data_IF_716425367953
#
_entry.id   IF_716425367953
#
_cell.length_a   1.000
_cell.length_b   1.000
_cell.length_c   1.000
_cell.angle_alpha   90.00
_cell.angle_beta   90.00
_cell.angle_gamma   90.00
#
_symmetry.space_group_name_H-M   'P 1'
#
loop_
_entity.id
_entity.type
_entity.pdbx_description
1 polymer ?
#
# COMPACT_ATOMS: atom_id res chain seq x y z
N UNK A 1 -40.90 27.04 -1.84
CA UNK A 1 -39.36 27.01 -2.47
C UNK A 1 -38.58 26.11 -2.19
N UNK A 2 -37.57 25.60 -2.73
CA UNK A 2 -36.44 24.85 -1.64
C UNK A 2 -35.16 25.89 -1.69
N UNK A 3 -34.82 25.63 -0.52
CA UNK A 3 -33.30 26.49 -0.52
C UNK A 3 -32.30 25.50 -0.49
N UNK A 4 -32.14 25.31 -1.92
CA UNK A 4 -30.36 24.56 -2.23
C UNK A 4 -29.48 25.39 -1.91
N UNK A 5 -28.99 24.47 -0.13
CA UNK A 5 -28.07 24.63 0.45
C UNK A 5 -26.53 24.57 0.18
N UNK A 6 -25.95 25.80 -1.23
CA UNK A 6 -24.60 25.32 -1.70
C UNK A 6 -24.06 24.93 -0.42
N UNK A 7 -23.44 23.60 -0.47
CA UNK A 7 -22.56 23.33 0.41
C UNK A 7 -20.90 23.78 0.05
N UNK A 8 -20.81 24.71 0.34
CA UNK A 8 -19.21 25.83 -0.07
C UNK A 8 -17.99 24.67 0.63
N UNK A 9 -17.58 23.73 -0.55
CA UNK A 9 -16.38 22.88 0.08
C UNK A 9 -15.19 23.82 -0.16
N UNK A 10 -14.49 24.47 1.17
CA UNK A 10 -13.36 25.98 1.19
C UNK A 10 -12.59 24.82 0.40
N UNK A 11 -11.39 25.76 -0.12
CA UNK A 11 -10.23 25.41 -0.92
C UNK A 11 -9.49 24.09 0.24
N UNK A 12 -8.82 23.29 -0.05
CA UNK A 12 -7.66 22.24 0.62
C UNK A 12 -6.46 23.25 1.10
N UNK A 13 -6.60 23.30 2.81
CA UNK A 13 -5.79 23.81 3.17
C UNK A 13 -4.17 23.74 2.67
N UNK A 14 -3.40 24.45 2.52
CA UNK A 14 -2.43 24.17 1.88
C UNK A 14 -1.19 23.06 2.60
N UNK A 15 -0.27 22.21 2.11
CA UNK A 15 0.37 21.42 2.47
C UNK A 15 -0.60 20.27 3.78
N UNK A 16 -1.85 20.19 4.01
CA UNK A 16 -2.81 19.50 4.65
C UNK A 16 -2.75 18.33 3.83
N UNK A 17 -2.98 17.27 4.77
CA UNK A 17 -2.93 15.87 3.71
C UNK A 17 -4.37 15.56 2.84
N UNK A 18 -3.52 15.46 1.59
CA UNK A 18 -4.56 15.19 0.36
C UNK A 18 -4.51 16.93 -0.56
N UNK A 19 -4.17 17.59 0.31
CA UNK A 19 -3.75 19.48 -0.85
C UNK A 19 -3.03 18.77 -1.54
N UNK A 20 -3.79 19.52 -3.21
CA UNK A 20 -2.72 19.43 -4.28
C UNK A 20 -1.11 20.34 -3.91
N UNK A 21 -0.04 19.74 -4.15
CA UNK A 21 1.22 19.98 -4.37
C UNK A 21 1.92 19.79 -5.50
N UNK A 22 2.71 20.70 -5.94
CA UNK A 22 3.19 21.03 -7.20
C UNK A 22 4.61 21.13 -7.03
N UNK A 23 5.36 20.13 -7.79
CA UNK A 23 7.12 19.99 -7.63
C UNK A 23 7.66 20.32 -8.50
N UNK A 24 7.26 21.14 -9.65
CA UNK A 24 7.28 21.46 -10.89
C UNK A 24 7.73 20.42 -11.68
N UNK A 25 6.68 19.36 -11.93
CA UNK A 25 6.23 18.33 -12.54
C UNK A 25 5.31 18.79 -13.02
N UNK A 26 4.51 18.28 -14.53
CA UNK A 26 2.90 18.05 -14.90
C UNK A 26 2.51 19.31 -14.24
N UNK A 27 2.84 20.44 -14.37
CA UNK A 27 2.41 21.76 -14.80
C UNK A 27 0.57 21.68 -15.37
N UNK A 28 0.91 20.81 -16.66
CA UNK A 28 -0.89 20.96 -17.18
C UNK A 28 -1.95 20.14 -16.09
N UNK A 29 -1.44 19.36 -15.46
CA UNK A 29 -2.64 18.20 -14.97
C UNK A 29 -2.53 18.80 -13.74
N UNK A 30 -1.45 19.82 -12.64
CA UNK A 30 -1.52 20.56 -11.85
C UNK A 30 -2.59 21.65 -11.78
N UNK A 31 -2.15 22.91 -13.01
CA UNK A 31 -3.33 24.11 -13.54
C UNK A 31 -4.75 23.51 -13.48
N UNK A 32 -5.00 22.03 -14.10
CA UNK A 32 -6.55 21.59 -14.56
C UNK A 32 -6.97 20.93 -13.01
N UNK A 33 -5.99 20.99 -12.30
CA UNK A 33 -6.53 20.35 -10.78
C UNK A 33 -7.10 21.31 -9.63
N UNK A 34 -6.28 22.31 -9.63
CA UNK A 34 -6.67 24.05 -8.92
C UNK A 34 -7.57 24.66 -9.91
N UNK A 35 -8.09 24.22 -11.17
CA UNK A 35 -9.11 25.03 -11.81
C UNK A 35 -10.43 23.88 -11.41
N UNK A 36 -10.05 22.79 -11.22
CA UNK A 36 -11.08 21.79 -10.49
C UNK A 36 -11.85 22.01 -9.25
N UNK A 37 -10.77 22.64 -8.23
CA UNK A 37 -10.82 23.04 -7.06
C UNK A 37 -11.47 23.80 -6.70
N UNK A 38 -11.04 25.08 -7.78
CA UNK A 38 -11.83 25.88 -7.83
C UNK A 38 -13.19 26.42 -8.34
N UNK A 39 -13.41 25.44 -9.00
CA UNK A 39 -15.03 25.94 -9.51
C UNK A 39 -15.93 24.54 -8.57
N UNK A 40 -15.19 23.61 -7.58
CA UNK A 40 -16.25 23.17 -6.59
C UNK A 40 -16.22 24.26 -5.30
N UNK A 41 -15.39 24.54 -4.64
CA UNK A 41 -15.60 25.86 -4.10
C UNK A 41 -16.27 26.82 -4.81
N UNK A 42 -16.57 27.15 -5.88
CA UNK A 42 -17.55 28.31 -6.77
C UNK A 42 -17.00 29.49 -6.96
N UNK A 43 -15.46 29.40 -6.36
CA UNK A 43 -14.40 30.36 -7.56
C UNK A 43 -15.65 30.35 -9.17
N UNK A 44 -15.74 31.68 -9.25
CA UNK A 44 -16.38 32.24 -10.84
C UNK A 44 -15.15 33.00 -11.34
N UNK A 45 -14.38 33.52 -11.12
CA UNK A 45 -13.39 34.36 -11.57
C UNK A 45 -12.13 33.50 -10.77
N UNK A 46 -11.50 33.50 -12.10
CA UNK A 46 -10.06 32.34 -12.77
C UNK A 46 -9.09 33.54 -11.91
N UNK A 47 -9.04 34.49 -11.99
CA UNK A 47 -7.48 35.13 -11.46
C UNK A 47 -7.46 34.88 -10.54
N UNK A 48 -8.47 34.70 -9.44
CA UNK A 48 -8.38 34.74 -8.02
C UNK A 48 -7.87 32.80 -7.69
N UNK A 49 -7.55 32.50 -8.38
CA UNK A 49 -6.74 30.96 -8.83
C UNK A 49 -5.48 31.23 -8.77
N UNK A 50 -4.56 32.57 -9.20
CA UNK A 50 -3.33 32.49 -9.42
C UNK A 50 -2.39 32.71 -8.21
N UNK A 51 -3.48 32.69 -7.06
CA UNK A 51 -2.61 32.53 -5.35
C UNK A 51 -2.35 31.42 -5.41
N UNK A 52 -3.84 30.73 -5.57
CA UNK A 52 -3.82 28.95 -5.11
C UNK A 52 -2.64 28.26 -5.71
N UNK A 53 -1.70 28.96 -6.88
CA UNK A 53 -0.64 28.31 -7.56
C UNK A 53 0.33 28.28 -6.79
N UNK A 54 0.45 29.66 -6.26
CA UNK A 54 2.40 29.93 -5.70
C UNK A 54 2.07 29.07 -3.75
N UNK A 55 0.27 29.16 -3.32
CA UNK A 55 0.70 28.18 -2.39
C UNK A 55 0.52 26.90 -2.23
N UNK A 56 0.22 26.08 -3.44
CA UNK A 56 0.12 24.86 -3.35
C UNK A 56 1.32 24.49 -4.12
N UNK A 57 2.48 25.39 -4.26
CA UNK A 57 3.79 25.33 -4.92
C UNK A 57 4.59 24.69 -3.71
N UNK A 58 5.66 23.57 -3.69
CA UNK A 58 6.80 23.52 -2.88
C UNK A 58 7.39 24.70 -2.78
N UNK A 59 8.13 24.51 -1.84
CA UNK A 59 9.18 25.98 -1.22
C UNK A 59 9.92 26.29 -2.30
N UNK A 60 10.84 25.32 -3.21
CA UNK A 60 11.55 25.38 -4.03
C UNK A 60 11.13 26.25 -5.71
N UNK A 61 9.45 25.73 -5.82
CA UNK A 61 8.78 26.31 -6.83
C UNK A 61 8.77 27.52 -6.46
N UNK A 62 7.89 27.79 -5.50
CA UNK A 62 7.63 28.71 -5.12
C UNK A 62 8.40 29.99 -4.90
N UNK A 63 9.98 30.21 -4.31
CA UNK A 63 10.80 30.50 -4.65
C UNK A 63 11.32 31.37 -6.01
N UNK A 64 11.06 30.80 -7.02
CA UNK A 64 11.07 30.78 -8.13
C UNK A 64 9.78 31.55 -8.76
N UNK A 65 8.82 31.29 -8.43
CA UNK A 65 7.66 31.91 -8.92
C UNK A 65 7.06 33.14 -8.49
N UNK A 66 7.01 33.05 -7.36
CA UNK A 66 6.97 34.20 -6.36
C UNK A 66 6.55 35.79 -6.37
N UNK A 67 7.93 36.21 -7.25
CA UNK A 67 8.48 36.83 -7.47
C UNK A 67 8.32 37.77 -9.06
N UNK A 68 7.50 36.60 -9.91
CA UNK A 68 7.57 37.03 -11.23
C UNK A 68 6.12 37.92 -11.09
N UNK A 69 5.72 38.79 -12.27
CA UNK A 69 5.15 39.70 -12.48
C UNK A 69 4.03 39.04 -12.56
N UNK A 70 3.64 38.00 -12.78
CA UNK A 70 2.31 36.83 -13.48
C UNK A 70 1.61 36.47 -11.84
N UNK A 71 2.63 36.64 -10.73
CA UNK A 71 2.53 35.53 -9.53
C UNK A 71 2.46 36.75 -8.47
N UNK A 72 2.94 37.73 -8.00
CA UNK A 72 2.98 39.03 -7.43
C UNK A 72 2.10 39.18 -6.80
N UNK A 73 1.69 39.08 -5.74
CA UNK A 73 0.38 39.56 -4.80
C UNK A 73 0.03 40.88 -5.02
N UNK A 74 1.03 41.66 -5.28
CA UNK A 74 1.01 43.36 -5.03
C UNK A 74 0.52 43.63 -6.29
N UNK A 75 0.25 42.71 -7.74
CA UNK A 75 -0.02 43.80 -8.41
C UNK A 75 -1.79 43.16 -8.52
N UNK A 76 -2.20 44.02 -9.56
CA UNK A 76 -4.10 43.97 -9.58
C UNK A 76 -4.11 43.36 -10.79
N UNK A 77 -3.35 43.23 -11.65
CA UNK A 77 -4.10 43.13 -13.31
C UNK A 77 -3.24 41.50 -13.60
N UNK A 78 -3.54 40.74 -12.62
CA UNK A 78 -3.10 39.42 -12.71
C UNK A 78 -4.28 38.39 -13.72
N UNK A 79 -3.91 37.97 -14.79
CA UNK A 79 -4.51 37.17 -15.72
C UNK A 79 -4.68 35.48 -14.93
N UNK A 80 -5.19 34.65 -14.97
CA UNK A 80 -4.96 32.80 -15.06
C UNK A 80 -4.20 32.86 -16.13
N UNK A 81 -4.76 32.94 -17.06
CA UNK A 81 -4.27 33.04 -18.58
C UNK A 81 -2.80 33.14 -18.83
N UNK A 82 -1.94 34.37 -18.32
CA UNK A 82 -0.75 34.85 -18.37
C UNK A 82 -0.22 33.65 -17.45
N UNK A 83 -0.64 33.72 -16.41
CA UNK A 83 0.11 32.81 -14.62
C UNK A 83 0.09 31.58 -15.41
N UNK A 84 -0.63 30.92 -15.95
CA UNK A 84 -0.69 29.51 -16.58
C UNK A 84 0.30 29.31 -17.73
N UNK A 85 0.19 30.45 -18.87
CA UNK A 85 1.23 29.79 -19.49
C UNK A 85 2.25 30.35 -19.08
N UNK A 86 2.99 31.01 -18.34
CA UNK A 86 4.65 31.66 -17.44
C UNK A 86 4.78 29.97 -17.29
N UNK A 87 3.77 29.71 -16.13
CA UNK A 87 3.84 27.86 -15.52
C UNK A 87 4.23 27.15 -16.49
N UNK A 88 3.88 27.19 -17.71
CA UNK A 88 3.74 25.44 -18.72
C UNK A 88 4.79 26.46 -19.18
N UNK A 89 5.46 27.35 -19.61
CA UNK A 89 6.92 27.78 -20.22
C UNK A 89 8.16 27.27 -19.18
N UNK A 90 8.05 28.03 -18.09
CA UNK A 90 9.18 27.25 -17.60
C UNK A 90 8.91 25.95 -17.43
N UNK A 91 8.29 25.33 -16.93
CA UNK A 91 8.10 23.94 -17.05
C UNK A 91 7.95 23.05 -17.69
N UNK A 92 7.86 23.65 -18.80
CA UNK A 92 7.62 22.54 -20.27
C UNK A 92 8.54 21.50 -20.73
N UNK A 93 9.62 21.64 -19.88
CA UNK A 93 10.80 20.73 -20.19
C UNK A 93 9.87 18.98 -18.90
N UNK A 94 9.69 19.47 -18.09
CA UNK A 94 9.04 18.81 -16.98
C UNK A 94 7.34 17.99 -17.09
N UNK A 95 6.97 19.17 -18.06
CA UNK A 95 5.53 18.85 -17.88
C UNK A 95 5.43 17.78 -19.26
N UNK A 96 6.45 17.53 -19.95
CA UNK A 96 6.25 16.09 -20.76
C UNK A 96 5.86 14.92 -20.37
N UNK A 97 4.74 13.86 -20.43
CA UNK A 97 5.12 12.84 -20.17
C UNK A 97 6.50 11.86 -19.61
N UNK A 98 6.34 10.87 -19.28
CA UNK A 98 8.19 10.09 -19.45
C UNK A 98 7.95 9.96 -20.10
N UNK A 99 9.24 9.93 -21.55
CA UNK A 99 9.29 10.08 -22.37
C UNK A 99 9.28 8.43 -23.16
N UNK A 100 8.52 7.49 -22.89
CA UNK A 100 8.91 5.99 -23.47
C UNK A 100 9.45 5.91 -24.77
N UNK A 101 10.41 5.46 -24.46
CA UNK A 101 10.95 4.82 -25.91
C UNK A 101 10.46 3.44 -26.37
N UNK A 102 11.01 2.92 -27.60
CA UNK A 102 10.81 1.35 -28.12
C UNK A 102 11.35 0.71 -27.21
N UNK A 103 12.70 0.93 -27.00
CA UNK A 103 13.82 0.05 -26.15
C UNK A 103 13.11 -0.27 -25.12
N UNK A 104 12.33 0.79 -24.45
CA UNK A 104 12.15 0.36 -22.86
C UNK A 104 10.86 0.03 -23.03
N UNK A 105 10.35 -0.23 -23.90
CA UNK A 105 8.97 -1.27 -24.33
C UNK A 105 9.67 -2.70 -24.33
N UNK A 106 10.70 -2.66 -25.39
CA UNK A 106 11.64 -4.23 -25.74
C UNK A 106 11.91 -4.48 -24.26
N UNK A 107 12.81 -3.61 -23.64
CA UNK A 107 13.72 -4.25 -22.17
C UNK A 107 12.31 -4.73 -21.08
N UNK A 108 11.08 -3.75 -21.50
CA UNK A 108 10.06 -4.74 -20.04
C UNK A 108 9.68 -5.89 -21.00
N UNK A 109 9.54 -5.90 -22.21
CA UNK A 109 8.83 -7.44 -22.88
C UNK A 109 10.11 -8.78 -22.14
N UNK A 110 11.37 -8.46 -22.86
CA UNK A 110 11.98 -9.11 -22.37
C UNK A 110 12.63 -9.28 -20.83
N UNK A 111 12.40 -8.75 -20.08
CA UNK A 111 12.13 -8.53 -18.44
C UNK A 111 11.03 -9.18 -18.07
N UNK A 112 9.56 -8.90 -18.42
CA UNK A 112 8.61 -9.39 -18.31
C UNK A 112 8.94 -11.07 -18.76
N UNK A 113 9.36 -11.66 -20.01
CA UNK A 113 9.30 -12.96 -20.09
C UNK A 113 10.67 -13.94 -19.39
N UNK A 114 11.42 -13.29 -18.97
CA UNK A 114 12.50 -13.79 -18.52
C UNK A 114 12.27 -13.91 -16.41
N UNK A 115 11.83 -12.79 -16.15
CA UNK A 115 11.35 -13.09 -14.56
C UNK A 115 10.08 -13.54 -14.14
N UNK A 116 8.64 -12.75 -14.67
CA UNK A 116 7.66 -13.14 -14.53
C UNK A 116 7.51 -14.48 -14.40
N UNK A 117 6.64 -15.04 -13.55
CA UNK A 117 5.69 -16.05 -13.49
C UNK A 117 4.25 -15.94 -13.40
N UNK A 118 3.33 -16.51 -14.30
CA UNK A 118 2.14 -16.40 -14.02
C UNK A 118 1.54 -17.25 -13.22
N UNK A 119 0.83 -17.00 -12.13
CA UNK A 119 0.17 -17.92 -10.76
C UNK A 119 -1.23 -17.40 -10.81
N UNK A 120 -1.35 -16.49 -11.24
CA UNK A 120 -3.38 -16.48 -11.23
C UNK A 120 -3.67 -15.25 -12.19
N UNK A 121 -4.97 -14.94 -12.51
CA UNK A 121 -5.92 -14.26 -12.93
C UNK A 121 -5.11 -12.62 -12.66
N UNK A 122 -5.15 -12.48 -11.74
CA UNK A 122 -4.38 -11.50 -11.76
C UNK A 122 -3.17 -10.79 -11.54
N UNK A 123 -2.33 -11.28 -11.75
CA UNK A 123 -0.90 -11.45 -12.55
C UNK A 123 -1.27 -10.69 -14.14
N UNK A 124 -1.61 -11.74 -14.69
CA UNK A 124 -2.45 -11.03 -16.26
C UNK A 124 -2.85 -9.81 -16.38
N UNK A 125 -3.79 -9.66 -15.70
CA UNK A 125 -3.93 -8.03 -15.28
C UNK A 125 -2.94 -6.90 -15.37
N UNK A 126 -2.12 -7.34 -14.07
CA UNK A 126 -1.30 -6.39 -13.62
C UNK A 126 -0.45 -6.26 -14.82
N UNK A 127 -0.02 -7.56 -15.45
CA UNK A 127 0.84 -7.38 -16.42
C UNK A 127 0.46 -6.45 -17.51
N UNK A 128 -0.79 -7.22 -18.28
CA UNK A 128 -1.08 -5.90 -18.89
C UNK A 128 -1.23 -4.84 -18.52
N UNK A 129 -1.63 -4.15 -17.25
CA UNK A 129 -1.72 -2.61 -16.89
C UNK A 129 -0.28 -2.05 -16.89
N UNK A 130 0.91 -2.64 -16.34
CA UNK A 130 2.23 -2.12 -16.59
C UNK A 130 2.62 -2.16 -18.20
N UNK A 131 2.17 -2.84 -19.29
CA UNK A 131 2.58 -3.26 -20.68
C UNK A 131 1.71 -2.02 -21.15
N UNK A 132 0.88 -1.38 -20.89
CA UNK A 132 0.13 -0.82 -21.18
C UNK A 132 0.62 0.57 -20.60
N UNK A 133 1.23 1.00 -19.63
CA UNK A 133 1.92 2.29 -18.90
C UNK A 133 3.18 2.47 -20.36
N UNK A 134 4.06 0.95 -20.67
CA UNK A 134 4.63 1.57 -21.67
C UNK A 134 4.27 1.85 -23.07
N UNK A 135 3.23 0.63 -23.46
CA UNK A 135 2.95 0.51 -24.71
C UNK A 135 1.63 2.04 -25.49
N UNK A 136 0.70 2.26 -24.67
CA UNK A 136 -0.10 3.09 -24.88
C UNK A 136 0.23 4.64 -25.16
N UNK A 137 1.68 5.03 -24.76
CA UNK A 137 2.13 6.31 -24.86
C UNK A 137 2.55 6.13 -26.48
N UNK A 138 3.56 5.36 -26.72
CA UNK A 138 3.62 4.95 -28.14
C UNK A 138 3.06 4.81 -29.16
N UNK A 139 2.23 4.23 -28.97
CA UNK A 139 0.67 4.03 -30.30
C UNK A 139 0.17 5.30 -30.55
N UNK A 140 0.02 6.09 -29.37
CA UNK A 140 -0.64 7.75 -28.97
C UNK A 140 0.04 8.81 -29.95
N UNK A 141 1.57 8.35 -30.15
CA UNK A 141 2.64 8.99 -30.61
C UNK A 141 3.31 8.56 -32.10
N UNK A 142 2.56 7.58 -32.34
CA UNK A 142 2.99 7.01 -33.64
C UNK A 142 3.99 6.60 -33.72
N UNK A 143 4.78 6.01 -33.00
CA UNK A 143 6.12 5.46 -32.70
C UNK A 143 6.16 3.98 -32.99
N UNK A 144 4.83 3.74 -32.27
CA UNK A 144 4.37 1.84 -33.14
C UNK A 144 3.13 1.71 -33.15
N UNK A 145 2.95 0.43 -34.09
CA UNK A 145 1.42 0.60 -34.70
C UNK A 145 0.89 -0.16 -34.09
N UNK A 146 -0.34 -0.11 -34.17
CA UNK A 146 -1.26 -1.62 -33.36
C UNK A 146 -1.27 -2.88 -33.37
N UNK A 147 -0.64 -2.92 -34.49
CA UNK A 147 -0.39 -4.59 -34.71
C UNK A 147 1.55 -5.03 -33.69
N UNK A 148 2.40 -3.95 -33.34
CA UNK A 148 3.51 -4.11 -33.37
C UNK A 148 3.04 -4.09 -31.89
N UNK A 149 2.15 -3.10 -31.59
CA UNK A 149 1.89 -3.42 -29.83
C UNK A 149 1.15 -4.67 -29.61
N UNK A 150 0.23 -5.23 -30.26
CA UNK A 150 -0.41 -6.58 -30.20
C UNK A 150 1.05 -7.71 -30.24
N UNK A 151 1.93 -7.42 -31.08
CA UNK A 151 3.16 -8.86 -31.02
C UNK A 151 3.57 -8.43 -30.27
N UNK A 152 4.30 -7.20 -29.69
CA UNK A 152 4.76 -7.15 -28.12
C UNK A 152 3.97 -7.67 -27.13
N UNK A 153 3.11 -7.74 -26.94
CA UNK A 153 2.48 -8.28 -25.92
C UNK A 153 2.54 -9.15 -25.83
N UNK A 154 2.42 -10.52 -26.78
CA UNK A 154 2.29 -11.65 -27.00
C UNK A 154 4.11 -12.13 -26.56
N UNK A 155 5.06 -11.25 -27.23
CA UNK A 155 6.25 -11.79 -26.71
C UNK A 155 6.82 -11.66 -25.58
N UNK A 156 6.27 -10.33 -24.88
CA UNK A 156 6.64 -10.34 -23.76
C UNK A 156 5.74 -10.95 -22.35
N UNK A 157 4.92 -11.91 -23.10
CA UNK A 157 4.67 -13.33 -21.72
C UNK A 157 5.58 -14.11 -21.46
N UNK A 158 5.55 -14.71 -20.33
CA UNK A 158 6.33 -15.67 -19.66
C UNK A 158 6.44 -16.65 -20.31
N UNK A 159 7.78 -17.46 -20.73
CA UNK A 159 7.81 -18.68 -21.28
C UNK A 159 7.13 -19.63 -21.32
N UNK A 160 6.73 -20.01 -20.27
CA UNK A 160 5.57 -20.93 -19.72
C UNK A 160 4.05 -20.42 -20.36
N UNK A 161 4.05 -19.32 -20.24
CA UNK A 161 3.01 -18.82 -20.76
C UNK A 161 2.65 -18.57 -22.33
N UNK A 162 3.49 -18.19 -22.77
CA UNK A 162 3.80 -18.14 -23.85
C UNK A 162 3.46 -19.57 -24.60
N UNK A 163 4.54 -20.33 -24.12
CA UNK A 163 4.18 -22.07 -24.89
C UNK A 163 2.87 -22.56 -25.01
N UNK A 164 1.96 -22.08 -24.19
CA UNK A 164 0.83 -22.59 -23.89
C UNK A 164 -0.08 -21.74 -24.40
N UNK A 165 0.27 -20.73 -24.60
CA UNK A 165 -0.67 -19.55 -25.76
C UNK A 165 -0.63 -19.77 -27.23
N UNK A 166 0.81 -20.33 -27.53
CA UNK A 166 0.57 -20.34 -28.68
C UNK A 166 -0.18 -21.84 -29.26
N UNK A 167 0.18 -22.62 -28.63
CA UNK A 167 -0.88 -23.85 -28.85
C UNK A 167 -2.71 -23.69 -28.67
N UNK A 168 -3.17 -22.55 -27.81
CA UNK A 168 -4.31 -22.12 -27.72
C UNK A 168 -4.71 -21.24 -29.19
N UNK A 169 -3.83 -20.94 -29.69
CA UNK A 169 -3.87 -19.66 -31.26
C UNK A 169 -3.99 -20.46 -32.57
N UNK A 170 -5.19 -20.56 -33.26
CA UNK A 170 -5.27 -20.64 -34.50
C UNK A 170 -3.85 -20.62 -35.40
N UNK A 171 -3.74 -21.51 -36.39
CA UNK A 171 -2.74 -20.90 -37.54
C UNK A 171 -2.38 -19.81 -38.13
N UNK A 172 -3.71 -18.92 -38.45
CA UNK A 172 -3.58 -17.94 -39.22
C UNK A 172 -3.03 -16.22 -37.65
N UNK A 173 -3.47 -16.52 -36.52
CA UNK A 173 -2.92 -15.89 -35.65
C UNK A 173 -1.78 -15.98 -34.78
N UNK A 174 -0.80 -16.65 -35.44
CA UNK A 174 0.59 -16.97 -34.72
C UNK A 174 2.08 -16.40 -35.83
N UNK A 175 1.04 -15.29 -36.42
CA UNK A 175 2.22 -14.20 -37.56
C UNK A 175 2.12 -12.60 -36.37
N UNK A 176 3.79 -12.14 -36.91
CA UNK A 176 3.93 -10.70 -36.25
C UNK A 176 3.01 -10.02 -36.68
N UNK A 177 2.07 -10.24 -37.77
CA UNK A 177 1.11 -8.82 -38.79
C UNK A 177 -0.24 -9.46 -38.06
N UNK A 178 -0.52 -10.72 -37.57
CA UNK A 178 -1.58 -11.63 -37.38
C UNK A 178 -1.72 -11.64 -36.19
N UNK A 179 -0.93 -11.12 -35.01
CA UNK A 179 -1.65 -10.84 -33.62
C UNK A 179 -2.44 -11.23 -33.04
N UNK A 180 -3.11 -11.68 -31.94
CA UNK A 180 -4.46 -11.31 -31.56
C UNK A 180 -4.35 -9.84 -30.90
N UNK A 181 -5.58 -9.42 -30.85
CA UNK A 181 -5.81 -8.08 -29.84
C UNK A 181 -4.97 -8.52 -28.61
N UNK A 182 -4.75 -7.22 -27.84
CA UNK A 182 -4.33 -7.29 -25.95
C UNK A 182 -5.28 -7.86 -25.34
N UNK A 183 -6.70 -7.55 -25.96
CA UNK A 183 -7.91 -7.94 -25.04
C UNK A 183 -8.11 -9.38 -25.25
N UNK A 184 -8.02 -9.67 -26.66
CA UNK A 184 -8.63 -11.11 -27.02
C UNK A 184 -7.15 -12.18 -26.17
N UNK A 185 -5.75 -11.70 -26.14
CA UNK A 185 -4.82 -12.53 -25.69
C UNK A 185 -5.30 -12.72 -24.32
N UNK A 186 -5.21 -11.64 -23.16
CA UNK A 186 -5.84 -11.67 -21.95
C UNK A 186 -6.71 -12.62 -21.51
N UNK A 187 -7.97 -12.69 -22.63
CA UNK A 187 -8.99 -13.50 -22.40
C UNK A 187 -8.60 -14.87 -22.83
N UNK A 188 -8.01 -15.27 -23.36
CA UNK A 188 -7.45 -16.37 -23.59
C UNK A 188 -6.38 -17.06 -22.76
N UNK A 189 -5.21 -15.88 -22.27
CA UNK A 189 -4.44 -16.53 -21.06
C UNK A 189 -5.63 -16.85 -19.80
N UNK A 190 -6.62 -16.05 -19.28
CA UNK A 190 -7.05 -16.31 -18.32
C UNK A 190 -8.35 -17.23 -18.27
N UNK A 191 -7.97 -18.11 -19.07
CA UNK A 191 -8.57 -19.64 -19.43
C UNK A 191 -7.78 -20.59 -18.31
N UNK A 192 -6.25 -20.02 -18.69
CA UNK A 192 -5.12 -21.00 -18.00
C UNK A 192 -5.93 -21.07 -16.50
N UNK A 193 -6.02 -19.55 -15.70
CA UNK A 193 -6.12 -20.08 -14.53
C UNK A 193 -7.76 -19.76 -14.06
N UNK A 194 -8.81 -20.22 -14.71
CA UNK A 194 -10.02 -20.67 -14.39
C UNK A 194 -10.01 -21.98 -13.46
N UNK A 195 -10.88 -21.79 -12.00
CA UNK A 195 -10.91 -22.98 -11.75
C UNK A 195 -12.10 -23.94 -12.00
N UNK A 196 -12.46 -23.42 -13.08
CA UNK A 196 -14.10 -24.36 -13.70
C UNK A 196 -13.40 -25.22 -15.25
N UNK A 197 -11.89 -24.56 -15.45
CA UNK A 197 -11.06 -25.48 -16.67
C UNK A 197 -10.20 -26.73 -16.12
N UNK A 198 -10.42 -27.63 -16.71
CA UNK A 198 -9.61 -28.70 -16.62
C UNK A 198 -7.94 -28.15 -16.86
N UNK A 199 -7.76 -27.10 -17.36
CA UNK A 199 -6.36 -26.65 -17.13
C UNK A 199 -5.94 -26.21 -16.41
N UNK A 200 -6.88 -25.90 -15.18
CA UNK A 200 -6.77 -24.93 -13.84
C UNK A 200 -5.94 -26.48 -13.19
N UNK A 201 -4.30 -26.08 -12.63
CA UNK A 201 -3.52 -26.79 -11.88
C UNK A 201 -3.42 -26.36 -10.89
N UNK A 202 -4.34 -26.62 -9.68
CA UNK A 202 -4.26 -26.66 -8.34
C UNK A 202 -3.25 -26.68 -7.75
N UNK A 203 -2.44 -27.52 -8.22
CA UNK A 203 -0.61 -27.53 -7.35
C UNK A 203 0.39 -26.72 -7.91
N UNK A 204 -0.22 -25.46 -9.06
CA UNK A 204 1.06 -24.55 -9.60
C UNK A 204 0.42 -23.40 -8.69
N UNK A 205 -0.65 -23.24 -8.45
CA UNK A 205 -1.04 -21.97 -7.69
C UNK A 205 -0.96 -21.90 -6.41
N UNK A 206 0.16 -21.05 -6.26
CA UNK A 206 0.36 -21.08 -4.47
C UNK A 206 -0.55 -20.55 -3.57
N UNK A 207 -1.83 -21.25 -3.15
CA UNK A 207 -2.77 -20.57 -2.67
C UNK A 207 -3.54 -21.75 -1.54
N UNK A 208 -2.58 -22.77 -1.29
CA UNK A 208 -2.84 -23.66 -0.40
C UNK A 208 -1.88 -23.56 1.14
N UNK A 209 -1.97 -22.61 1.60
CA UNK A 209 -1.31 -22.33 3.24
C UNK A 209 -2.17 -22.79 4.25
N UNK A 210 -3.25 -23.59 4.07
CA UNK A 210 -3.41 -24.36 4.83
C UNK A 210 -2.90 -25.64 6.06
N UNK A 211 -2.78 -25.43 6.78
CA UNK A 211 -1.89 -26.33 7.53
C UNK A 211 -2.74 -28.07 7.13
N UNK A 212 -2.31 -28.68 6.04
CA UNK A 212 -2.89 -29.86 5.53
C UNK A 212 -1.49 -30.67 6.09
N UNK A 213 -2.10 -31.97 6.54
CA UNK A 213 -0.90 -33.13 6.74
C UNK A 213 -0.53 -33.13 5.16
N UNK A 214 0.43 -32.38 5.32
CA UNK A 214 2.00 -33.10 4.12
C UNK A 214 2.53 -34.32 3.74
N UNK A 215 2.59 -34.48 3.09
CA UNK A 215 3.26 -36.32 2.67
C UNK A 215 4.32 -36.12 1.52
N UNK A 216 5.83 -36.69 1.65
CA UNK A 216 6.71 -36.75 0.94
C UNK A 216 6.02 -37.38 -0.42
N UNK A 217 7.17 -37.36 -1.36
CA UNK A 217 7.06 -38.05 -2.46
C UNK A 217 6.48 -39.28 -2.55
N UNK A 218 7.20 -40.20 -1.81
CA UNK A 218 7.06 -41.63 -1.07
C UNK A 218 5.67 -41.35 -0.45
N UNK A 219 4.90 -40.57 -0.40
CA UNK A 219 3.66 -41.05 0.44
C UNK A 219 3.73 -41.13 1.86
N UNK A 220 4.64 -40.71 2.45
CA UNK A 220 5.26 -40.38 4.08
C UNK A 220 4.37 -39.18 4.88
N UNK A 221 4.24 -39.25 5.68
CA UNK A 221 3.44 -37.86 6.43
C UNK A 221 4.99 -37.25 7.12
N UNK A 222 4.66 -35.92 6.76
CA UNK A 222 5.35 -35.02 6.88
C UNK A 222 5.04 -34.19 8.24
N UNK A 223 5.32 -34.31 9.40
CA UNK A 223 4.81 -33.65 10.22
C UNK A 223 5.37 -31.92 10.03
N UNK A 224 4.74 -30.64 10.15
CA UNK A 224 5.31 -29.50 10.25
C UNK A 224 5.95 -29.01 11.33
N UNK A 225 7.00 -29.78 10.94
CA UNK A 225 7.88 -28.77 12.49
C UNK A 225 8.21 -27.51 12.14
N UNK A 226 8.43 -26.83 12.82
CA UNK A 226 8.73 -25.04 12.58
C UNK A 226 9.97 -24.60 11.67
N UNK A 227 9.85 -23.99 10.90
CA UNK A 227 10.52 -23.64 9.96
C UNK A 227 11.99 -23.49 10.66
N UNK A 228 12.96 -23.74 10.37
CA UNK A 228 14.62 -23.74 10.68
C UNK A 228 14.89 -23.49 9.43
N UNK A 229 14.69 -22.28 8.89
CA UNK A 229 15.73 -21.50 7.71
C UNK A 229 16.94 -22.51 7.81
N UNK A 230 17.58 -23.15 6.90
CA UNK A 230 18.77 -23.42 6.74
C UNK A 230 19.50 -23.70 4.92
N UNK A 231 19.33 -22.84 4.29
CA UNK A 231 20.56 -22.75 3.33
C UNK A 231 21.88 -22.85 4.03
N UNK A 232 22.25 -24.42 3.72
CA UNK A 232 24.02 -24.65 3.08
C UNK A 232 23.71 -25.64 2.88
N UNK A 233 23.92 -26.29 1.65
CA UNK A 233 24.75 -27.37 1.44
C UNK A 233 26.31 -27.24 2.02
N UNK A 234 26.73 -28.30 2.94
CA UNK A 234 27.56 -28.85 2.88
C UNK A 234 28.41 -29.66 3.45
N UNK A 235 28.78 -30.83 2.78
CA UNK A 235 28.78 -32.38 2.99
C UNK A 235 30.37 -32.34 4.62
N UNK A 236 29.95 -32.70 5.21
CA UNK A 236 31.25 -34.18 5.79
C UNK A 236 30.56 -34.97 6.84
N UNK A 237 30.96 -36.28 6.00
CA UNK A 237 30.64 -37.68 7.00
C UNK A 237 31.78 -37.46 8.51
N UNK A 238 31.27 -37.66 9.68
CA UNK A 238 31.75 -38.35 10.16
C UNK A 238 30.92 -39.22 11.91
N UNK A 239 31.40 -40.21 11.88
CA UNK A 239 30.56 -41.29 13.14
C UNK A 239 31.04 -40.87 14.54
N UNK A 240 29.88 -40.65 15.66
CA UNK A 240 30.10 -41.52 17.05
C UNK A 240 28.88 -41.08 17.51
N UNK A 241 28.29 -41.71 18.58
CA UNK A 241 27.95 -41.52 20.01
C UNK A 241 26.47 -41.11 20.39
N UNK A 242 25.36 -41.66 19.83
CA UNK A 242 24.19 -41.71 20.75
C UNK A 242 24.35 -42.08 22.49
N UNK A 243 24.28 -40.77 23.44
CA UNK A 243 23.77 -40.78 24.61
C UNK A 243 24.00 -39.70 25.12
N UNK A 244 23.42 -38.53 24.64
CA UNK A 244 23.91 -37.24 25.93
C UNK A 244 22.57 -36.40 25.93
N UNK A 245 21.38 -36.68 24.83
CA UNK A 245 20.06 -35.86 24.88
C UNK A 245 19.08 -35.78 26.56
N UNK A 246 19.32 -37.26 27.07
CA UNK A 246 18.60 -37.02 28.76
C UNK A 246 19.21 -36.49 29.64
N UNK A 247 20.28 -36.48 29.19
CA UNK A 247 21.10 -35.76 30.41
C UNK A 247 21.17 -34.17 30.45
N UNK A 248 21.24 -33.79 28.81
CA UNK A 248 21.23 -32.29 28.51
C UNK A 248 19.61 -31.81 29.33
N UNK A 249 18.80 -32.82 28.91
CA UNK A 249 17.60 -32.30 29.44
C UNK A 249 17.30 -32.08 31.01
N UNK A 250 18.11 -33.20 31.55
CA UNK A 250 17.59 -33.18 32.98
C UNK A 250 18.25 -31.79 33.83
N UNK A 251 19.46 -31.34 32.67
CA UNK A 251 20.38 -30.51 33.37
C UNK A 251 19.55 -28.71 33.07
N UNK A 252 18.95 -28.95 31.81
CA UNK A 252 17.92 -28.13 31.86
C UNK A 252 16.55 -27.77 32.44
N UNK A 253 16.16 -28.67 32.80
CA UNK A 253 15.11 -28.79 34.13
C UNK A 253 15.35 -28.14 35.39
N UNK A 254 17.10 -28.49 35.48
CA UNK A 254 17.42 -27.73 37.00
C UNK A 254 17.79 -26.58 36.47
N UNK A 255 18.27 -25.98 35.71
CA UNK A 255 18.52 -24.94 35.55
C UNK A 255 17.13 -23.82 35.44
N UNK A 256 15.91 -24.27 35.19
CA UNK A 256 14.91 -23.72 34.78
C UNK A 256 13.99 -23.83 36.14
N UNK A 257 14.51 -24.78 36.70
CA UNK A 257 13.30 -24.36 38.28
C UNK A 257 14.48 -23.73 39.51
N UNK A 258 15.86 -23.42 39.10
CA UNK A 258 16.65 -22.40 39.74
C UNK A 258 16.07 -20.73 39.76
N UNK A 259 15.86 -20.94 37.85
CA UNK A 259 15.67 -19.80 37.53
C UNK A 259 14.52 -18.85 38.52
N UNK A 260 13.43 -19.96 38.18
CA UNK A 260 12.00 -20.05 39.10
C UNK A 260 11.93 -19.58 40.39
N UNK A 261 12.45 -20.51 41.13
CA UNK A 261 13.39 -20.37 42.55
C UNK A 261 13.32 -18.64 43.14
N UNK A 262 14.82 -18.43 42.33
CA UNK A 262 15.24 -16.86 41.85
C UNK A 262 14.22 -16.05 41.83
N UNK A 263 13.65 -15.80 41.13
CA UNK A 263 12.28 -15.01 40.30
C UNK A 263 11.21 -14.99 41.27
N UNK A 264 11.00 -16.40 42.52
CA UNK A 264 9.86 -16.17 43.54
C UNK A 264 10.49 -15.42 44.68
N UNK A 265 11.71 -15.62 45.06
CA UNK A 265 12.59 -14.71 45.98
C UNK A 265 12.40 -13.35 45.93
N UNK A 266 12.91 -12.66 44.53
CA UNK A 266 12.93 -11.41 44.19
C UNK A 266 11.23 -10.57 44.35
N UNK A 267 10.50 -11.16 43.60
CA UNK A 267 9.00 -11.11 44.00
C UNK A 267 8.24 -11.00 45.13
N UNK A 268 8.84 -11.56 46.16
CA UNK A 268 8.57 -11.68 47.95
C UNK A 268 9.73 -10.59 48.34
N UNK A 269 10.60 -9.98 47.87
CA UNK A 269 11.46 -8.92 48.39
C UNK A 269 10.92 -8.06 47.97
N UNK A 270 10.48 -7.76 46.34
CA UNK A 270 9.54 -6.38 46.14
C UNK A 270 8.20 -6.04 46.40
N UNK A 271 7.83 -7.46 47.01
CA UNK A 271 6.28 -7.15 48.11
C UNK A 271 7.08 -6.61 49.23
N UNK A 272 7.67 -6.89 49.76
CA UNK A 272 8.37 -6.64 51.54
C UNK A 272 8.60 -4.91 51.07
N UNK A 273 9.28 -4.53 50.11
CA UNK A 273 9.22 -3.07 50.22
C UNK A 273 8.24 -2.30 49.60
N UNK A 274 7.41 -2.92 48.96
CA UNK A 274 6.18 -1.79 48.94
C UNK A 274 4.86 -1.80 49.84
N UNK A 275 5.23 -2.69 51.05
CA UNK A 275 4.73 -2.44 52.28
C UNK A 275 5.01 -1.49 53.30
N UNK A 276 6.77 -0.83 53.29
CA UNK A 276 6.46 -0.41 54.18
C UNK A 276 6.79 1.52 53.88
N UNK A 277 6.07 1.85 52.64
CA UNK A 277 5.73 3.18 52.34
C UNK A 277 3.91 3.56 52.08
N UNK A 278 3.68 3.11 53.27
CA UNK A 278 1.98 4.03 53.79
C UNK A 278 1.79 4.01 55.23
N UNK A 279 2.34 5.17 55.71
CA UNK A 279 2.13 5.51 56.79
C UNK A 279 1.85 7.27 56.26
N UNK A 280 0.49 7.69 57.06
CA UNK A 280 -0.24 9.07 56.27
C UNK A 280 0.15 10.02 57.06
N UNK A 281 0.79 10.96 56.84
CA UNK A 281 0.66 12.12 57.64
C UNK A 281 0.54 13.27 56.58
N UNK A 282 -0.69 14.17 57.19
CA UNK A 282 -0.95 15.82 56.70
C UNK A 282 0.34 16.70 56.33
N UNK A 283 -0.01 17.73 55.25
CA UNK A 283 -0.56 19.11 55.55
C UNK A 283 -0.03 19.52 53.95
N UNK A 284 -1.15 21.02 54.24
CA UNK A 284 -1.46 21.79 52.86
C UNK A 284 0.07 22.59 52.20
N UNK A 285 -0.25 23.12 51.59
CA UNK A 285 -1.38 24.22 50.57
C UNK A 285 -0.59 24.53 49.46
N UNK A 286 -1.55 25.43 48.61
CA UNK A 286 -1.68 26.07 47.79
C UNK A 286 -0.62 25.85 46.36
N UNK A 287 -1.07 26.04 45.09
CA UNK A 287 -2.17 26.47 44.30
C UNK A 287 -1.83 27.03 42.96
N UNK A 288 -2.65 26.27 41.50
CA UNK A 288 -2.51 27.52 40.75
C UNK A 288 -3.91 26.65 40.20
N UNK A 289 -4.66 27.14 39.14
CA UNK A 289 -6.03 27.29 38.72
C UNK A 289 -5.33 26.09 37.04
N UNK A 290 -6.08 24.89 36.68
CA UNK A 290 -6.18 24.51 35.62
C UNK A 290 -8.45 24.26 35.43
N UNK A 291 -9.06 24.39 34.43
CA UNK A 291 -10.12 24.26 34.12
C UNK A 291 -10.48 22.58 34.34
N UNK A 292 -11.58 22.48 35.19
CA UNK A 292 -11.99 20.65 34.93
C UNK A 292 -12.35 20.92 33.89
N UNK A 293 -12.07 19.40 33.28
CA UNK A 293 -12.62 18.81 32.05
C UNK A 293 -13.38 17.27 33.37
N UNK A 294 -14.50 17.36 33.31
CA UNK A 294 -15.22 16.63 33.58
C UNK A 294 -15.34 15.53 32.31
N UNK A 295 -14.43 14.82 32.40
CA UNK A 295 -14.71 13.25 31.45
C UNK A 295 -15.91 12.90 31.99
N UNK A 296 -16.54 13.01 31.20
CA UNK A 296 -18.24 12.28 31.38
C UNK A 296 -18.32 11.28 30.70
N UNK A 297 -18.04 10.03 31.82
CA UNK A 297 -17.65 9.01 31.81
C UNK A 297 -19.25 8.11 31.34
N UNK A 298 -19.63 7.66 30.65
CA UNK A 298 -21.00 6.89 29.76
C UNK A 298 -20.27 5.47 30.29
N UNK A 299 -21.26 4.77 30.34
CA UNK A 299 -21.60 3.62 30.50
C UNK A 299 -21.79 2.98 29.29
N UNK A 300 -20.30 1.73 29.45
CA UNK A 300 -20.46 1.07 27.73
C UNK A 300 -21.90 0.54 27.48
N UNK A 301 -22.58 -0.12 28.23
CA UNK A 301 -23.96 -0.66 27.52
C UNK A 301 -24.95 0.20 28.08
N UNK A 302 -25.09 1.11 28.77
CA UNK A 302 -26.52 1.66 29.12
C UNK A 302 -26.53 3.18 28.25
N UNK A 303 -25.08 3.64 28.01
CA UNK A 303 -24.72 5.07 27.60
C UNK A 303 -25.19 6.03 28.72
N UNK A 304 -25.91 5.64 29.74
CA UNK A 304 -26.06 7.18 30.71
C UNK A 304 -24.65 7.47 31.47
N UNK A 305 -24.80 9.00 31.55
CA UNK A 305 -23.13 9.20 32.73
C UNK A 305 -23.79 9.60 33.86
N UNK A 306 -22.40 8.86 34.93
CA UNK A 306 -22.71 8.94 36.10
C UNK A 306 -23.45 8.36 37.08
N UNK A 307 -24.65 7.62 36.71
CA UNK A 307 -25.19 6.47 37.04
C UNK A 307 -24.60 5.55 38.09
N UNK A 308 -23.43 5.29 37.59
CA UNK A 308 -23.13 4.06 37.95
C UNK A 308 -20.99 3.55 37.66
N UNK A 309 -20.33 3.14 38.37
CA UNK A 309 -19.21 2.42 37.95
C UNK A 309 -19.32 1.48 36.63
N UNK A 310 -17.68 1.66 35.85
CA UNK A 310 -17.73 1.31 34.68
C UNK A 310 -17.29 -0.73 34.46
N UNK A 311 -17.80 -1.09 35.61
CA UNK A 311 -18.10 -2.59 35.57
C UNK A 311 -19.41 -3.23 35.04
N UNK A 312 -19.29 -4.24 33.65
CA UNK A 312 -20.43 -4.33 33.35
C UNK A 312 -21.49 -5.20 34.33
N UNK A 313 -21.04 -6.03 35.51
CA UNK A 313 -22.16 -6.23 36.67
C UNK A 313 -22.91 -5.41 37.70
N UNK A 314 -22.53 -3.88 37.21
CA UNK A 314 -23.11 -2.86 37.78
C UNK A 314 -23.89 -2.02 37.24
N UNK A 315 -24.36 -2.58 35.53
CA UNK A 315 -25.34 -2.03 34.94
C UNK A 315 -26.78 -2.03 35.32
N UNK A 316 -27.90 -1.43 35.11
CA UNK A 316 -29.45 -1.69 35.80
C UNK A 316 -29.51 -3.15 34.02
N UNK A 317 -29.50 -2.60 33.15
CA UNK A 317 -29.79 -3.29 32.14
C UNK A 317 -28.83 -4.88 32.08
N UNK A 318 -28.35 -5.37 33.05
CA UNK A 318 -27.51 -6.60 32.98
C UNK A 318 -27.57 -7.09 34.33
N UNK A 319 -28.63 -7.06 35.27
CA UNK A 319 -28.66 -8.00 36.29
C UNK A 319 -28.46 -9.38 36.61
N UNK A 320 -27.47 -9.93 36.82
CA UNK A 320 -26.81 -11.15 37.15
C UNK A 320 -25.60 -12.14 36.67
N UNK A 321 -24.86 -10.78 36.42
CA UNK A 321 -23.13 -11.52 35.91
C UNK A 321 -22.59 -11.66 37.54
N UNK A 322 -23.25 -12.69 38.08
CA UNK A 322 -22.00 -12.86 39.37
C UNK A 322 -20.79 -14.03 38.48
#
# INVERSE_FOLDING_TARGET
MATTTLVCVPMPIPGAHGAPVFNGDRASDFLVLVEQLGTQVGITDKDNLVEWIVRYSTIDVRDTIQWMEEFDPEEEEKTWDAASECLKNLYASRDKAPQVTRKDLENFCKHSSETNVFTSADDVDNYRIKFSKFSAPLVKNKKISKEERNFYFVTGLPNATLEWFHNQLPPSQRYVNSAPTVDEAVKIIKQRYDHNTIFYKPWTTSADKNKRVQFDLDGKRIDPSEETDSEKRQNKDTVSSSNSSVDDLAKQFKDMRINQATMNTALNEISRALRQDNNPSLHSSQGNQQPSYEILRRCFICRETNTHPMHPSRCHLMPGLL
#
